data_IF_376289379528
#
_entry.id   IF_376289379528
#
_cell.length_a   1.000
_cell.length_b   1.000
_cell.length_c   1.000
_cell.angle_alpha   90.00
_cell.angle_beta   90.00
_cell.angle_gamma   90.00
#
_symmetry.space_group_name_H-M   'P 1'
#
loop_
_entity.id
_entity.type
_entity.pdbx_description
1 polymer ?
#
# COMPACT_ATOMS: atom_id res chain seq x y z
N UNK A 1 -19.28 18.01 16.22
CA UNK A 1 -18.50 19.50 16.27
C UNK A 1 -18.33 19.88 15.12
N UNK A 2 -18.27 21.32 14.47
CA UNK A 2 -18.15 21.52 13.10
C UNK A 2 -17.21 21.25 12.72
N UNK A 3 -16.89 20.78 11.47
CA UNK A 3 -16.14 20.88 10.34
C UNK A 3 -15.77 22.41 10.08
N UNK A 4 -14.53 23.13 10.50
CA UNK A 4 -14.00 24.27 10.41
C UNK A 4 -14.66 24.75 8.71
N UNK A 5 -15.95 25.30 8.45
CA UNK A 5 -16.58 25.47 7.44
C UNK A 5 -15.78 26.79 6.98
N UNK A 6 -14.66 26.02 5.27
CA UNK A 6 -13.98 27.68 4.70
C UNK A 6 -14.78 28.07 3.88
N UNK A 7 -16.03 28.82 3.63
CA UNK A 7 -16.60 29.54 2.67
C UNK A 7 -16.05 30.98 2.25
N UNK A 8 -15.76 31.04 1.13
CA UNK A 8 -15.55 32.32 0.29
C UNK A 8 -17.04 33.27 0.42
N UNK A 9 -17.06 34.54 0.66
CA UNK A 9 -17.74 35.62 1.00
C UNK A 9 -18.50 35.20 -0.63
N UNK A 10 -20.15 35.40 -0.08
CA UNK A 10 -21.28 35.22 -1.37
C UNK A 10 -21.22 33.48 -1.75
N UNK A 11 -20.96 32.75 -1.19
CA UNK A 11 -21.38 31.14 -1.41
C UNK A 11 -21.71 30.53 -0.19
N UNK A 12 -23.03 30.45 0.25
CA UNK A 12 -23.61 29.86 1.73
C UNK A 12 -23.48 28.79 0.83
N UNK A 13 -22.98 27.37 1.43
CA UNK A 13 -23.01 25.95 0.70
C UNK A 13 -24.61 25.21 1.57
N UNK A 14 -25.29 24.69 0.62
CA UNK A 14 -26.20 24.44 0.56
C UNK A 14 -26.14 23.18 1.75
N UNK A 15 -26.92 23.87 3.46
CA UNK A 15 -26.93 22.50 4.29
C UNK A 15 -27.52 21.51 4.47
N UNK A 16 -27.79 21.13 2.77
CA UNK A 16 -28.78 19.59 2.89
C UNK A 16 -27.35 18.90 1.67
N UNK A 17 -26.38 19.87 1.39
CA UNK A 17 -25.66 18.93 0.23
C UNK A 17 -24.34 17.99 1.54
N UNK A 18 -24.77 16.44 1.08
CA UNK A 18 -23.76 15.96 1.73
C UNK A 18 -22.55 15.94 1.13
N UNK A 19 -22.03 16.43 1.67
CA UNK A 19 -20.15 16.16 1.41
C UNK A 19 -19.44 15.19 2.27
N UNK A 20 -19.83 14.07 1.06
CA UNK A 20 -18.70 12.77 1.49
C UNK A 20 -17.06 12.81 1.17
N UNK A 21 -16.19 13.01 2.66
CA UNK A 21 -15.04 12.84 2.36
C UNK A 21 -14.42 11.61 3.32
N UNK A 22 -13.21 10.59 2.53
CA UNK A 22 -12.85 9.67 3.66
C UNK A 22 -11.07 9.77 3.47
N UNK A 23 -10.73 8.89 4.61
CA UNK A 23 -9.53 9.14 4.52
C UNK A 23 -8.98 7.60 3.94
N UNK A 24 -8.03 7.80 3.09
CA UNK A 24 -7.26 6.44 2.77
C UNK A 24 -5.94 6.17 3.18
N UNK A 25 -5.51 4.54 3.48
CA UNK A 25 -4.67 4.26 3.68
C UNK A 25 -4.21 3.87 2.48
N UNK A 26 -3.32 4.28 1.36
CA UNK A 26 -2.54 3.63 0.17
C UNK A 26 -1.73 3.48 0.61
N UNK A 27 -1.59 1.76 0.86
CA UNK A 27 0.14 0.97 1.79
C UNK A 27 1.16 0.15 0.96
N UNK A 28 2.10 -0.19 1.71
CA UNK A 28 2.51 -1.21 0.47
C UNK A 28 2.16 -2.28 -0.05
N UNK A 29 1.57 -3.14 1.22
CA UNK A 29 0.76 -4.67 1.54
C UNK A 29 -0.69 -4.49 1.14
N UNK A 30 -1.03 -3.90 1.75
CA UNK A 30 -2.68 -3.21 1.86
C UNK A 30 -2.48 -1.95 2.09
N UNK A 31 -4.03 -1.80 1.67
CA UNK A 31 -4.35 -0.08 1.58
C UNK A 31 -6.11 -0.12 2.35
N UNK A 32 -6.83 0.55 2.96
CA UNK A 32 -7.74 0.70 3.21
C UNK A 32 -8.63 2.28 3.29
N UNK A 33 -9.64 2.52 3.27
CA UNK A 33 -11.12 3.64 3.42
C UNK A 33 -11.73 3.70 4.66
N UNK A 34 -11.63 4.82 4.88
CA UNK A 34 -12.27 4.79 6.42
C UNK A 34 -13.33 6.19 6.14
N UNK A 35 -14.05 6.28 6.42
CA UNK A 35 -15.12 7.82 6.69
C UNK A 35 -15.73 7.83 8.27
N UNK A 36 -15.97 9.06 8.80
CA UNK A 36 -16.59 9.33 9.96
C UNK A 36 -17.65 8.87 9.75
N UNK A 37 -18.22 8.22 10.96
CA UNK A 37 -19.85 8.35 10.99
C UNK A 37 -20.25 8.31 12.32
N UNK A 38 -21.53 9.31 12.64
CA UNK A 38 -21.66 9.70 14.11
C UNK A 38 -20.82 10.46 14.87
N UNK A 39 -19.70 10.97 14.31
CA UNK A 39 -18.19 11.40 15.23
C UNK A 39 -17.33 9.99 15.48
N UNK A 40 -17.59 9.01 14.95
CA UNK A 40 -16.72 7.41 14.97
C UNK A 40 -16.02 7.25 13.81
N UNK A 41 -14.53 7.56 13.80
CA UNK A 41 -13.67 6.77 12.72
C UNK A 41 -14.21 5.23 12.49
N UNK A 42 -14.41 5.06 11.09
CA UNK A 42 -15.17 3.71 10.88
C UNK A 42 -14.53 3.09 9.40
N UNK A 43 -13.78 1.62 9.46
CA UNK A 43 -12.91 1.38 8.38
C UNK A 43 -14.31 0.74 7.40
N UNK A 44 -14.24 1.20 5.77
CA UNK A 44 -15.49 0.70 5.11
C UNK A 44 -15.31 -0.86 4.31
N UNK A 45 -15.97 -1.40 4.74
CA UNK A 45 -15.73 -3.14 4.55
C UNK A 45 -16.15 -3.05 3.24
N UNK A 46 -15.43 -4.41 2.75
CA UNK A 46 -16.17 -4.64 1.07
C UNK A 46 -17.66 -5.48 1.37
N UNK A 47 -18.38 -6.25 0.48
CA UNK A 47 -19.52 -6.89 0.43
C UNK A 47 -19.30 -8.43 0.76
N UNK A 48 -17.87 -8.82 1.31
CA UNK A 48 -17.47 -10.01 2.17
C UNK A 48 -17.48 -9.30 3.29
N UNK A 49 -17.15 -8.08 3.84
CA UNK A 49 -17.49 -7.63 5.12
C UNK A 49 -15.61 -7.61 5.44
N UNK A 50 -14.34 -7.51 4.42
CA UNK A 50 -13.30 -7.35 4.42
C UNK A 50 -12.96 -5.82 4.30
N UNK A 51 -12.58 -5.32 5.66
CA UNK A 51 -11.85 -3.71 5.77
C UNK A 51 -10.76 -3.92 4.74
N UNK A 52 -9.65 -4.33 4.88
CA UNK A 52 -8.21 -4.05 4.30
C UNK A 52 -8.35 -4.72 2.61
N UNK A 53 -7.96 -4.16 1.74
CA UNK A 53 -7.64 -4.29 0.31
C UNK A 53 -5.86 -4.52 0.35
N UNK A 54 -5.50 -6.03 -0.30
CA UNK A 54 -4.47 -5.82 -1.14
C UNK A 54 -3.87 -5.25 -1.79
N UNK A 55 -2.54 -4.12 -1.74
CA UNK A 55 -2.24 -3.70 -2.42
C UNK A 55 -1.61 -4.19 -3.76
N UNK A 56 -2.60 -5.07 -4.65
CA UNK A 56 -2.52 -6.38 -5.71
C UNK A 56 -3.17 -5.83 -6.95
N UNK A 57 -2.71 -5.51 -8.20
CA UNK A 57 -2.86 -5.42 -8.95
C UNK A 57 -2.50 -6.32 -10.52
N UNK A 58 -3.50 -7.05 -10.76
CA UNK A 58 -3.24 -8.51 -11.93
C UNK A 58 -4.49 -7.65 -13.29
N UNK A 59 -3.41 -7.60 -14.73
CA UNK A 59 -3.52 -7.19 -15.48
C UNK A 59 -4.55 -8.78 -16.54
N UNK A 60 -4.82 -8.72 -16.61
CA UNK A 60 -5.64 -9.67 -17.64
C UNK A 60 -5.67 -9.63 -19.30
N UNK A 61 -6.27 -10.21 -20.28
CA UNK A 61 -6.22 -10.38 -21.43
C UNK A 61 -7.10 -9.36 -21.98
N UNK A 62 -7.37 -8.97 -22.91
CA UNK A 62 -8.59 -7.83 -23.25
C UNK A 62 -8.89 -6.97 -22.40
N UNK A 63 -8.05 -6.11 -21.83
CA UNK A 63 -7.88 -4.73 -20.66
C UNK A 63 -8.81 -4.95 -19.47
N UNK A 64 -8.93 -6.56 -18.98
CA UNK A 64 -9.22 -7.06 -18.10
C UNK A 64 -8.67 -6.81 -16.86
N UNK A 65 -8.78 -6.35 -15.65
CA UNK A 65 -8.19 -6.69 -14.07
C UNK A 65 -9.01 -6.80 -13.09
N UNK A 66 -8.38 -7.81 -12.42
CA UNK A 66 -8.07 -7.80 -11.23
C UNK A 66 -7.40 -7.66 -9.83
N UNK A 67 -8.12 -7.19 -8.95
CA UNK A 67 -7.45 -5.80 -8.03
C UNK A 67 -8.08 -6.44 -6.67
N UNK A 68 -6.98 -6.69 -5.65
CA UNK A 68 -7.25 -6.55 -4.48
C UNK A 68 -7.06 -8.57 -4.29
N UNK A 69 -8.15 -9.05 -3.48
CA UNK A 69 -7.73 -10.30 -3.09
C UNK A 69 -8.42 -11.40 -3.94
N UNK A 70 -8.47 -11.23 -5.03
CA UNK A 70 -8.72 -11.90 -6.61
C UNK A 70 -7.60 -11.74 -7.41
N UNK A 71 -6.72 -10.63 -7.27
CA UNK A 71 -5.19 -10.38 -7.54
C UNK A 71 -4.28 -11.43 -6.59
N UNK A 72 -4.19 -11.43 -5.53
CA UNK A 72 -3.80 -12.11 -4.27
C UNK A 72 -3.93 -13.85 -4.71
N UNK A 73 -5.36 -13.68 -4.90
CA UNK A 73 -4.97 -15.31 -5.47
C UNK A 73 -4.80 -16.58 -6.26
N UNK A 74 -4.45 -15.19 -7.30
CA UNK A 74 -3.85 -15.54 -8.26
C UNK A 74 -2.53 -15.39 -8.95
N UNK A 75 -1.68 -14.99 -7.81
CA UNK A 75 -0.34 -14.09 -8.13
C UNK A 75 0.63 -14.95 -8.42
N UNK A 76 0.35 -16.35 -7.51
CA UNK A 76 1.58 -17.50 -8.06
C UNK A 76 1.58 -18.02 -9.46
N UNK A 77 0.01 -17.63 -9.95
CA UNK A 77 -0.06 -18.40 -11.03
C UNK A 77 0.33 -17.52 -12.19
N UNK A 78 0.02 -16.32 -12.46
CA UNK A 78 0.67 -14.85 -13.30
C UNK A 78 1.52 -14.17 -12.72
N UNK A 79 2.54 -14.51 -11.61
CA UNK A 79 3.61 -13.64 -11.41
C UNK A 79 3.78 -12.16 -11.97
N UNK A 80 4.08 -12.20 -13.34
CA UNK A 80 4.84 -11.53 -14.58
C UNK A 80 3.38 -10.04 -14.64
N UNK A 81 2.57 -10.38 -14.69
CA UNK A 81 1.40 -9.58 -15.12
C UNK A 81 0.33 -9.39 -13.58
N UNK A 82 1.40 -9.52 -12.21
CA UNK A 82 0.21 -9.64 -10.77
C UNK A 82 0.86 -8.85 -10.24
N UNK A 83 0.89 -7.14 -10.55
CA UNK A 83 1.95 -6.87 -9.74
C UNK A 83 1.74 -6.52 -7.74
N UNK A 84 2.89 -6.45 -7.15
CA UNK A 84 2.38 -6.68 -5.33
C UNK A 84 3.58 -5.54 -5.43
N UNK A 85 3.88 -4.78 -3.94
CA UNK A 85 4.08 -3.97 -3.34
C UNK A 85 4.58 -3.07 -4.13
N UNK A 86 4.19 -1.97 -4.84
CA UNK A 86 3.54 -1.14 -5.80
C UNK A 86 4.43 0.41 -5.93
N UNK A 87 4.18 0.25 -4.40
CA UNK A 87 5.38 1.37 -3.67
C UNK A 87 6.48 1.49 -3.83
N UNK A 88 7.26 0.49 -3.58
CA UNK A 88 8.09 0.45 -3.54
C UNK A 88 9.15 0.50 -5.08
N UNK A 89 8.55 1.44 -6.17
CA UNK A 89 8.83 1.26 -6.96
C UNK A 89 8.68 3.26 -7.44
N UNK A 90 7.63 3.63 -6.25
CA UNK A 90 7.23 5.17 -6.91
C UNK A 90 8.15 6.25 -6.63
N UNK A 91 8.91 6.71 -7.74
CA UNK A 91 9.68 7.67 -7.64
C UNK A 91 10.82 7.56 -7.82
N UNK A 92 11.55 5.90 -8.04
CA UNK A 92 12.42 5.02 -8.00
C UNK A 92 12.68 4.84 -9.74
N UNK A 93 14.34 5.19 -9.64
CA UNK A 93 14.76 4.33 -11.31
C UNK A 93 15.35 3.24 -10.69
N UNK A 94 15.93 2.39 -12.26
CA UNK A 94 16.37 0.91 -12.52
C UNK A 94 17.35 1.00 -11.07
N UNK A 95 18.38 1.93 -10.72
CA UNK A 95 19.76 1.80 -10.29
C UNK A 95 19.00 1.35 -8.90
N UNK A 96 17.74 1.58 -8.18
CA UNK A 96 17.22 2.20 -6.76
C UNK A 96 16.77 0.94 -6.48
N UNK A 97 16.27 -0.35 -7.89
CA UNK A 97 15.18 -1.52 -7.38
C UNK A 97 16.55 -2.39 -6.88
N UNK A 98 16.53 -2.70 -5.88
CA UNK A 98 17.38 -3.56 -4.95
C UNK A 98 16.91 -5.29 -5.47
N UNK A 99 17.74 -6.14 -5.70
CA UNK A 99 17.67 -7.09 -6.25
C UNK A 99 16.15 -7.79 -7.29
N UNK A 100 16.82 -7.42 -8.54
CA UNK A 100 16.18 -6.80 -9.62
C UNK A 100 15.60 -7.96 -10.08
N UNK A 101 16.55 -9.38 -10.21
CA UNK A 101 16.97 -10.47 -10.44
C UNK A 101 15.59 -11.10 -9.57
N UNK A 102 15.43 -11.22 -8.49
CA UNK A 102 14.96 -12.21 -7.74
C UNK A 102 13.10 -11.54 -8.25
N UNK A 103 12.80 -10.81 -8.91
CA UNK A 103 11.53 -9.99 -9.05
C UNK A 103 10.85 -10.50 -10.51
N UNK A 104 9.85 -10.75 -10.42
CA UNK A 104 9.48 -11.23 -11.87
C UNK A 104 8.69 -10.70 -12.98
N UNK A 105 9.27 -9.67 -12.58
CA UNK A 105 9.00 -7.76 -13.51
C UNK A 105 9.65 -7.47 -14.09
N UNK A 106 9.33 -7.31 -15.69
CA UNK A 106 10.29 -6.54 -16.51
C UNK A 106 10.02 -5.38 -16.52
N UNK A 107 11.08 -4.72 -15.98
CA UNK A 107 11.12 -2.97 -16.09
C UNK A 107 11.88 -2.46 -17.08
N UNK A 108 11.14 -1.17 -17.60
CA UNK A 108 11.79 -0.65 -18.57
C UNK A 108 11.90 1.10 -17.65
N UNK A 109 12.48 1.87 -18.51
CA UNK A 109 12.67 3.35 -18.28
C UNK A 109 11.66 4.04 -18.38
N UNK A 110 11.27 5.17 -17.98
CA UNK A 110 9.86 6.31 -18.60
C UNK A 110 11.10 7.26 -19.51
N UNK A 111 10.75 6.73 -20.90
CA UNK A 111 11.57 7.88 -22.20
C UNK A 111 11.76 9.04 -21.64
N UNK A 112 12.51 9.99 -22.12
CA UNK A 112 12.34 11.37 -21.79
C UNK A 112 11.37 12.02 -22.57
N UNK A 113 10.44 11.88 -23.30
CA UNK A 113 9.72 12.28 -24.38
C UNK A 113 8.16 11.26 -23.89
N UNK A 114 7.72 12.53 -23.14
CA UNK A 114 5.87 12.43 -23.12
C UNK A 114 5.74 11.64 -21.55
N UNK A 115 6.85 10.91 -20.75
CA UNK A 115 6.33 10.66 -19.69
C UNK A 115 5.67 11.23 -18.84
N UNK A 116 5.00 10.99 -18.16
CA UNK A 116 4.82 11.57 -17.01
C UNK A 116 5.37 11.91 -15.70
N UNK A 117 6.66 11.17 -15.62
CA UNK A 117 7.56 10.99 -14.87
C UNK A 117 8.58 10.65 -14.93
N UNK A 118 9.75 11.39 -15.86
CA UNK A 118 11.36 11.19 -16.11
C UNK A 118 12.06 10.66 -15.05
N UNK A 119 12.61 9.43 -15.14
CA UNK A 119 13.49 8.72 -14.51
C UNK A 119 12.99 7.75 -13.56
N UNK A 120 11.86 7.55 -13.49
CA UNK A 120 10.40 6.60 -12.66
C UNK A 120 10.42 5.12 -13.55
N UNK A 121 10.99 4.01 -13.01
CA UNK A 121 10.70 3.16 -13.69
C UNK A 121 9.29 2.29 -14.20
N UNK A 122 8.92 1.68 -15.01
CA UNK A 122 8.00 1.07 -15.60
C UNK A 122 7.94 -0.55 -15.66
N UNK A 123 6.47 -0.83 -15.58
CA UNK A 123 6.15 -2.11 -15.48
C UNK A 123 5.64 -2.76 -16.77
N UNK A 124 6.35 -3.81 -17.37
CA UNK A 124 5.75 -4.32 -18.90
C UNK A 124 4.88 -5.74 -18.07
N UNK A 125 3.86 -5.08 -18.92
CA UNK A 125 2.48 -6.39 -18.73
C UNK A 125 2.05 -6.22 -19.86
N UNK A 126 1.13 -7.88 -19.54
CA UNK A 126 0.29 -8.27 -20.96
C UNK A 126 -0.12 -6.84 -21.41
N UNK A 127 -1.31 -6.15 -20.60
CA UNK A 127 -1.78 -4.60 -21.47
C UNK A 127 -1.13 -3.86 -21.39
N UNK A 128 0.65 -3.69 -21.74
CA UNK A 128 1.37 -2.76 -22.45
C UNK A 128 2.02 -2.42 -20.63
N UNK A 129 2.83 -1.05 -20.99
CA UNK A 129 3.94 -0.39 -20.46
C UNK A 129 2.82 0.14 -18.99
N UNK A 130 3.27 0.07 -17.76
CA UNK A 130 2.37 0.19 -16.79
C UNK A 130 3.22 1.23 -15.65
N UNK A 131 3.07 2.12 -15.40
CA UNK A 131 3.94 3.37 -14.51
C UNK A 131 3.22 3.14 -13.14
N UNK A 132 4.33 2.83 -12.09
CA UNK A 132 3.54 2.72 -10.28
C UNK A 132 2.70 3.58 -10.11
N UNK A 133 2.15 4.83 -10.64
CA UNK A 133 1.43 5.42 -10.64
C UNK A 133 0.19 5.06 -11.10
N UNK A 134 0.17 4.68 -12.33
CA UNK A 134 -1.00 4.18 -13.05
C UNK A 134 -1.54 2.54 -11.79
N UNK A 135 -0.28 1.96 -11.63
CA UNK A 135 -1.16 0.83 -10.72
C UNK A 135 -1.42 0.94 -9.49
N UNK A 136 -0.86 2.40 -8.65
CA UNK A 136 -1.42 3.05 -7.19
C UNK A 136 -2.73 3.73 -7.74
N UNK A 137 -3.58 3.93 -9.04
CA UNK A 137 -4.44 4.30 -9.39
C UNK A 137 -5.43 3.50 -9.59
N UNK A 138 -5.62 2.19 -9.61
CA UNK A 138 -6.06 1.11 -9.55
C UNK A 138 -6.79 0.92 -8.22
N UNK A 139 -5.77 0.64 -7.61
CA UNK A 139 -5.95 0.20 -6.15
C UNK A 139 -7.21 1.56 -5.50
N UNK A 140 -6.49 2.51 -5.64
CA UNK A 140 -7.13 4.14 -5.63
C UNK A 140 -8.84 4.39 -5.90
N UNK A 141 -9.01 3.65 -6.90
CA UNK A 141 -10.10 3.79 -7.35
C UNK A 141 -11.03 2.42 -7.16
N UNK A 142 -10.73 1.57 -6.61
CA UNK A 142 -11.17 0.23 -5.83
C UNK A 142 -11.45 0.56 -4.23
N UNK A 143 -11.34 1.92 -4.09
CA UNK A 143 -10.70 1.90 -2.63
C UNK A 143 -12.41 3.18 -2.80
N UNK A 144 -11.83 4.22 -4.06
CA UNK A 144 -13.17 4.97 -4.07
C UNK A 144 -14.31 4.36 -4.40
N UNK A 145 -14.51 3.26 -5.22
CA UNK A 145 -15.55 2.69 -5.50
C UNK A 145 -16.47 2.24 -4.20
N UNK A 146 -15.66 1.33 -3.02
CA UNK A 146 -15.94 0.81 -2.16
C UNK A 146 -16.59 2.19 -0.92
N UNK A 147 -15.87 3.25 -1.32
CA UNK A 147 -16.86 3.93 0.00
C UNK A 147 -17.94 4.77 -0.71
N UNK A 148 -17.78 5.05 -2.04
CA UNK A 148 -19.05 5.54 -2.62
C UNK A 148 -20.41 4.41 -2.25
N UNK A 149 -19.84 3.18 -2.56
CA UNK A 149 -21.13 2.10 -2.38
C UNK A 149 -21.40 2.20 -1.22
N UNK A 150 -20.31 2.04 0.21
CA UNK A 150 -20.84 2.21 1.24
C UNK A 150 -21.34 3.45 2.13
N UNK A 151 -21.58 4.76 1.72
CA UNK A 151 -21.58 5.65 1.67
C UNK A 151 -23.08 6.57 0.65
N UNK A 152 -23.25 5.51 -0.45
CA UNK A 152 -24.49 5.85 -1.37
C UNK A 152 -24.29 6.92 -1.82
N UNK A 153 -22.94 7.82 -2.45
CA UNK A 153 -23.43 9.02 -2.79
C UNK A 153 -21.68 9.22 -3.34
N UNK A 154 -21.50 10.25 -4.58
CA UNK A 154 -20.43 10.80 -4.28
C UNK A 154 -19.42 10.88 -3.69
N UNK A 155 -18.63 10.90 -3.44
CA UNK A 155 -17.09 11.46 -2.88
C UNK A 155 -16.93 13.26 -3.14
N UNK A 156 -16.73 14.19 -2.11
CA UNK A 156 -16.35 15.69 -2.48
C UNK A 156 -15.01 15.38 -2.54
N UNK A 157 -13.88 14.24 -2.13
CA UNK A 157 -12.88 13.85 -1.73
C UNK A 157 -12.31 13.12 -0.85
N UNK A 158 -10.90 12.85 -1.05
CA UNK A 158 -9.85 12.16 0.46
C UNK A 158 -9.21 12.79 0.64
N UNK A 159 -8.88 12.52 1.95
CA UNK A 159 -7.38 12.49 2.62
C UNK A 159 -6.72 11.50 2.54
N UNK A 160 -5.31 11.73 1.85
CA UNK A 160 -4.42 10.20 1.59
C UNK A 160 -3.28 10.36 2.34
N UNK A 161 -2.77 9.42 3.00
CA UNK A 161 -2.11 8.97 4.69
C UNK A 161 -0.76 9.24 3.10
N UNK A 162 0.31 9.83 3.49
CA UNK A 162 1.49 9.65 2.91
C UNK A 162 3.13 9.59 3.78
N UNK A 163 4.21 8.50 3.48
CA UNK A 163 4.97 8.67 4.36
C UNK A 163 5.21 9.90 4.90
N UNK A 164 6.52 10.57 6.03
CA UNK A 164 6.61 11.72 6.40
C UNK A 164 8.34 12.16 5.81
N UNK A 165 8.83 11.27 4.89
CA UNK A 165 10.10 11.45 4.80
C UNK A 165 10.08 11.39 2.71
N UNK A 166 8.59 11.34 2.43
CA UNK A 166 7.69 11.27 1.09
C UNK A 166 8.44 12.99 0.96
N UNK A 167 9.63 12.91 -0.31
CA UNK A 167 9.44 14.39 -1.16
C UNK A 167 8.41 14.55 -1.91
N UNK A 168 8.71 15.75 -2.32
CA UNK A 168 7.44 16.59 -3.58
C UNK A 168 7.35 15.63 -4.70
N UNK A 169 8.55 15.01 -5.36
CA UNK A 169 7.59 14.07 -6.34
C UNK A 169 7.14 12.84 -5.72
N UNK A 170 7.27 12.44 -5.16
CA UNK A 170 6.24 10.98 -4.50
C UNK A 170 4.98 11.66 -3.85
N UNK A 171 4.85 12.40 -3.39
CA UNK A 171 3.54 13.16 -2.92
C UNK A 171 2.83 13.67 -4.42
N UNK A 172 3.47 14.46 -4.86
CA UNK A 172 3.14 14.29 -5.94
C UNK A 172 2.35 13.41 -7.43
N UNK A 173 3.06 12.13 -7.11
CA UNK A 173 3.11 10.93 -7.90
C UNK A 173 1.92 10.50 -6.94
N UNK A 174 1.55 10.24 -5.77
CA UNK A 174 0.37 10.07 -5.13
C UNK A 174 -0.69 10.65 -5.48
N UNK A 175 -0.82 12.28 -5.68
CA UNK A 175 -1.81 13.08 -6.28
C UNK A 175 -2.52 12.61 -7.74
N UNK A 176 -1.29 12.45 -8.28
CA UNK A 176 -1.43 11.62 -9.69
C UNK A 176 -2.49 10.47 -9.59
N UNK A 177 -1.72 9.74 -8.66
CA UNK A 177 -2.58 8.37 -8.69
C UNK A 177 -3.83 8.79 -8.32
N UNK A 178 -4.50 9.53 -7.32
CA UNK A 178 -5.60 9.59 -6.86
C UNK A 178 -6.54 10.60 -8.13
N UNK A 179 -5.94 11.30 -8.59
CA UNK A 179 -6.38 12.07 -10.14
C UNK A 179 -6.96 10.80 -11.06
N UNK A 180 -6.01 9.94 -11.14
CA UNK A 180 -6.09 8.79 -12.69
C UNK A 180 -7.26 8.14 -11.67
N UNK A 181 -7.63 7.91 -10.06
CA UNK A 181 -8.98 7.17 -9.75
C UNK A 181 -9.89 8.00 -9.78
N UNK A 182 -10.00 9.30 -10.41
CA UNK A 182 -11.30 9.99 -10.44
C UNK A 182 -11.30 10.73 -8.43
N UNK A 183 -10.50 10.52 -7.91
CA UNK A 183 -10.18 11.34 -6.18
C UNK A 183 -9.99 12.70 -6.26
N UNK A 184 -10.41 13.44 -6.17
CA UNK A 184 -9.76 14.51 -5.30
C UNK A 184 -9.51 14.89 -3.96
N UNK A 185 -7.94 14.90 -4.24
CA UNK A 185 -7.44 14.61 -2.99
C UNK A 185 -7.72 16.17 -2.12
N UNK A 186 -8.24 16.12 -0.78
CA UNK A 186 -8.07 17.35 -0.25
C UNK A 186 -6.94 17.59 0.73
N UNK A 187 -6.18 16.61 1.18
CA UNK A 187 -4.69 16.47 1.32
C UNK A 187 -4.16 15.62 1.34
N UNK A 188 -2.87 15.52 1.30
CA UNK A 188 -1.68 14.16 1.72
C UNK A 188 -1.55 14.71 3.58
N UNK A 189 -1.62 13.86 4.12
CA UNK A 189 -1.42 13.66 5.74
C UNK A 189 -0.27 12.40 5.51
N UNK A 190 0.96 12.91 6.52
CA UNK A 190 1.42 12.48 6.91
C UNK A 190 1.34 11.23 7.64
N UNK A 191 1.42 9.87 7.24
CA UNK A 191 1.37 8.14 8.24
C UNK A 191 1.61 8.88 9.56
N UNK A 192 2.90 9.20 10.14
CA UNK A 192 2.86 9.10 11.55
C UNK A 192 1.68 9.89 12.41
N UNK A 193 1.51 11.05 11.31
CA UNK A 193 0.99 12.21 12.00
C UNK A 193 -0.80 11.77 12.23
N UNK A 194 -1.13 10.90 11.30
CA UNK A 194 -2.17 9.98 11.15
C UNK A 194 -2.44 9.25 12.11
N UNK A 195 -1.16 8.07 12.62
CA UNK A 195 -1.43 7.22 13.67
C UNK A 195 -1.26 7.95 15.00
N UNK A 196 -0.68 8.72 15.14
CA UNK A 196 -1.32 9.71 16.06
C UNK A 196 -2.31 10.36 16.88
N UNK A 197 -3.00 10.92 15.81
CA UNK A 197 -4.51 11.38 15.65
C UNK A 197 -5.49 10.32 16.21
N UNK A 198 -5.33 9.10 15.54
CA UNK A 198 -6.09 7.45 15.85
C UNK A 198 -5.87 7.28 16.94
N UNK A 199 -4.52 7.83 17.82
CA UNK A 199 -4.20 6.96 18.82
C UNK A 199 -4.78 7.87 19.94
N UNK A 200 -5.22 9.07 19.29
CA UNK A 200 -6.26 10.61 20.59
C UNK A 200 -5.10 10.56 20.93
N UNK A 201 -3.67 10.79 20.69
CA UNK A 201 -2.63 12.11 21.17
C UNK A 201 -3.12 13.29 21.15
N UNK A 202 -3.77 13.57 19.89
CA UNK A 202 -4.25 14.92 20.35
C UNK A 202 -5.16 15.92 21.20
N UNK A 203 -5.41 14.66 22.25
CA UNK A 203 -5.91 14.51 23.04
C UNK A 203 -5.57 14.63 24.33
N UNK A 204 -4.09 14.28 24.20
CA UNK A 204 -3.43 13.93 25.32
C UNK A 204 -2.31 14.74 25.79
N UNK A 205 -1.78 14.59 27.25
CA UNK A 205 -0.47 15.63 27.40
C UNK A 205 0.20 16.34 26.08
N UNK A 206 0.91 16.96 26.55
CA UNK A 206 2.07 17.93 25.26
C UNK A 206 2.94 16.98 25.67
N UNK A 207 4.30 16.83 24.92
CA UNK A 207 5.15 15.60 24.89
C UNK A 207 5.68 15.34 23.66
N UNK A 208 6.90 14.51 23.30
CA UNK A 208 7.59 14.06 22.46
C UNK A 208 7.19 12.36 22.45
N UNK A 209 6.97 12.15 21.25
CA UNK A 209 6.26 10.81 21.27
C UNK A 209 7.11 10.28 19.72
N UNK A 210 7.30 8.83 19.86
CA UNK A 210 7.73 8.35 18.82
C UNK A 210 6.99 7.37 17.90
N UNK A 211 6.69 7.18 17.08
CA UNK A 211 5.86 6.57 15.98
C UNK A 211 7.06 5.73 15.28
N UNK A 212 6.66 4.62 15.19
CA UNK A 212 7.36 3.20 15.10
C UNK A 212 6.74 2.32 14.13
N UNK A 213 6.80 2.65 13.13
CA UNK A 213 5.97 2.00 11.70
C UNK A 213 7.15 1.13 10.99
N UNK A 214 6.90 -0.42 11.06
CA UNK A 214 7.48 -1.17 10.69
C UNK A 214 6.33 -2.14 9.53
N UNK A 215 6.16 -1.55 8.02
CA UNK A 215 5.29 -2.32 7.16
C UNK A 215 5.38 -3.17 6.31
N UNK A 216 4.86 -3.61 5.44
CA UNK A 216 5.34 -4.30 4.56
C UNK A 216 6.42 -4.31 3.65
N UNK A 217 6.62 -2.65 3.05
CA UNK A 217 7.51 -2.10 2.34
C UNK A 217 8.74 -1.33 2.85
N UNK A 218 8.28 -0.68 3.55
CA UNK A 218 9.27 0.16 4.53
C UNK A 218 8.92 -0.16 5.93
N UNK A 219 10.01 0.81 6.63
CA UNK A 219 10.54 0.57 7.25
C UNK A 219 10.59 2.20 8.22
N UNK A 220 9.61 2.97 9.47
CA UNK A 220 9.59 4.43 9.29
C UNK A 220 9.67 4.63 10.44
N UNK A 221 10.38 5.63 11.27
CA UNK A 221 10.44 6.49 12.80
C UNK A 221 10.70 7.77 12.47
N UNK A 222 9.39 8.30 13.33
CA UNK A 222 9.37 9.56 13.35
C UNK A 222 8.87 10.37 14.89
N UNK A 223 9.66 11.00 15.31
CA UNK A 223 9.16 11.87 16.73
C UNK A 223 8.64 12.94 16.30
N UNK A 224 7.41 12.94 16.93
CA UNK A 224 6.38 13.92 17.02
C UNK A 224 6.44 14.50 18.51
N UNK A 225 6.27 16.29 18.06
CA UNK A 225 6.34 16.51 19.28
C UNK A 225 4.76 17.68 19.49
N UNK A 226 4.03 17.36 20.47
CA UNK A 226 2.76 17.68 20.96
C UNK A 226 2.79 18.76 21.76
N UNK A 227 2.24 20.40 21.07
CA UNK A 227 2.32 21.34 21.78
C UNK A 227 0.98 22.19 21.49
N UNK A 228 0.01 22.72 22.22
CA UNK A 228 -0.74 23.55 22.04
C UNK A 228 -1.92 22.85 20.95
N UNK A 229 -1.90 21.09 20.65
CA UNK A 229 -2.68 20.85 20.68
C UNK A 229 -2.63 20.21 18.29
N UNK A 230 -1.57 20.82 18.47
CA UNK A 230 -0.50 20.63 16.70
C UNK A 230 0.40 19.46 17.16
N UNK A 231 0.47 18.98 16.32
CA UNK A 231 1.53 17.83 15.99
C UNK A 231 2.73 18.47 14.63
N UNK A 232 4.23 18.47 15.43
CA UNK A 232 5.40 19.23 14.43
C UNK A 232 6.47 17.42 14.79
N UNK A 233 6.53 17.69 13.24
CA UNK A 233 7.53 16.18 13.20
C UNK A 233 8.91 16.72 13.21
N UNK A 234 9.47 16.28 14.45
CA UNK A 234 10.67 16.71 15.05
C UNK A 234 12.10 16.21 14.01
N UNK A 235 12.01 14.61 14.28
CA UNK A 235 12.56 14.03 13.27
C UNK A 235 11.91 13.27 13.13
N UNK A 236 12.52 12.40 11.24
CA UNK A 236 12.51 11.25 10.62
C UNK A 236 13.48 10.39 10.15
N UNK A 237 13.31 8.64 10.27
CA UNK A 237 14.54 8.30 10.07
C UNK A 237 13.38 7.16 9.67
N UNK A 238 14.46 5.99 9.02
CA UNK A 238 13.73 4.78 9.01
C UNK A 238 14.95 4.36 7.35
N UNK A 239 13.72 3.04 6.77
CA UNK A 239 14.77 2.81 5.33
C UNK A 239 13.68 2.10 4.87
N UNK A 240 13.44 3.39 3.15
CA UNK A 240 12.11 2.83 2.84
C UNK A 240 12.72 1.31 1.74
N UNK A 241 13.58 0.85 2.01
CA UNK A 241 13.76 -0.32 1.52
C UNK A 241 13.58 -1.91 2.58
N UNK A 242 12.99 -1.54 3.33
CA UNK A 242 13.37 -2.40 4.42
C UNK A 242 11.82 -3.11 5.06
N UNK A 243 11.26 -3.96 5.18
CA UNK A 243 10.41 -4.20 5.64
C UNK A 243 9.45 -6.01 6.03
N UNK A 244 8.34 -5.91 5.95
CA UNK A 244 8.14 -7.69 5.87
C UNK A 244 7.99 -8.34 4.75
N UNK A 245 8.19 -7.88 3.54
CA UNK A 245 8.71 -8.48 2.17
C UNK A 245 10.31 -8.88 2.52
N UNK A 246 11.29 -8.21 2.82
CA UNK A 246 12.14 -8.62 3.01
C UNK A 246 12.39 -9.61 3.86
N UNK A 247 11.84 -9.93 4.99
CA UNK A 247 11.81 -11.17 5.59
C UNK A 247 10.88 -12.11 4.76
N UNK A 248 9.98 -12.15 4.43
CA UNK A 248 9.21 -13.15 3.73
C UNK A 248 10.84 -13.44 2.27
N UNK A 249 11.13 -12.54 2.00
CA UNK A 249 12.66 -12.98 1.35
C UNK A 249 13.35 -13.99 2.06
N UNK A 250 14.01 -13.81 2.81
CA UNK A 250 15.01 -14.11 3.94
C UNK A 250 14.39 -15.76 4.27
N UNK A 251 12.51 -15.58 4.83
CA UNK A 251 12.51 -17.11 5.12
C UNK A 251 12.14 -17.99 3.47
N UNK A 252 11.99 -17.45 2.57
CA UNK A 252 11.45 -18.05 1.24
C UNK A 252 13.19 -18.65 1.39
N UNK A 253 14.20 -17.68 1.23
CA UNK A 253 15.48 -18.54 0.76
C UNK A 253 15.90 -19.26 1.69
N UNK A 254 15.40 -19.35 3.27
CA UNK A 254 15.76 -20.64 4.25
C UNK A 254 14.92 -21.54 4.03
N UNK A 255 13.94 -21.53 3.31
CA UNK A 255 13.00 -22.89 2.43
C UNK A 255 13.56 -23.56 1.24
N UNK A 256 13.71 -22.86 0.60
CA UNK A 256 14.84 -23.08 -0.50
C UNK A 256 16.14 -24.01 -0.02
N UNK A 257 17.03 -23.39 0.56
CA UNK A 257 18.39 -24.06 1.46
C UNK A 257 17.81 -25.51 1.73
N UNK A 258 16.87 -25.23 2.58
CA UNK A 258 16.50 -27.09 3.57
C UNK A 258 16.47 -27.31 2.64
N UNK A 259 15.00 -27.14 1.43
CA UNK A 259 14.65 -27.92 0.66
C UNK A 259 15.79 -28.21 -0.56
N UNK A 260 16.76 -28.38 -0.85
CA UNK A 260 17.75 -28.21 -1.60
C UNK A 260 17.36 -28.01 -2.90
N UNK A 261 16.45 -26.83 -3.13
CA UNK A 261 15.59 -26.07 -4.40
C UNK A 261 16.84 -25.37 -4.79
N UNK A 262 17.13 -25.54 -6.32
CA UNK A 262 17.36 -24.76 -7.37
C UNK A 262 16.93 -24.53 -8.22
N UNK A 263 17.38 -23.30 -8.90
CA UNK A 263 16.84 -22.79 -9.92
C UNK A 263 15.15 -22.77 -10.47
N UNK A 264 14.97 -21.74 -8.88
CA UNK A 264 13.16 -21.43 -8.93
C UNK A 264 12.80 -20.72 -10.37
N UNK A 265 11.64 -20.96 -10.76
CA UNK A 265 10.80 -20.08 -11.71
C UNK A 265 9.89 -19.05 -10.94
N UNK A 266 9.61 -17.95 -11.66
CA UNK A 266 8.96 -16.99 -10.67
C UNK A 266 7.50 -17.40 -10.21
N UNK A 267 7.06 -18.20 -11.33
CA UNK A 267 5.79 -19.04 -10.42
C UNK A 267 6.33 -19.75 -8.72
N UNK A 268 6.96 -20.24 -9.03
CA UNK A 268 7.01 -21.48 -7.37
C UNK A 268 8.03 -20.17 -6.59
N UNK A 269 8.86 -19.37 -7.21
CA UNK A 269 9.19 -18.40 -6.15
C UNK A 269 8.23 -17.46 -5.25
N UNK A 270 7.42 -17.00 -6.05
CA UNK A 270 6.25 -16.36 -5.71
C UNK A 270 5.41 -17.20 -5.11
N UNK A 271 4.94 -18.52 -4.98
CA UNK A 271 4.52 -19.69 -4.32
C UNK A 271 5.15 -19.29 -2.86
N UNK A 272 6.33 -19.65 -3.03
CA UNK A 272 7.30 -19.48 -1.58
C UNK A 272 7.23 -18.41 -0.47
N UNK A 273 7.21 -17.10 -1.78
CA UNK A 273 7.24 -15.58 -0.85
C UNK A 273 5.59 -15.50 0.49
N UNK A 274 4.49 -16.73 -0.71
CA UNK A 274 3.10 -16.79 -0.30
C UNK A 274 3.40 -17.38 1.22
N UNK A 275 3.70 -18.33 0.88
CA UNK A 275 4.03 -19.43 2.26
C UNK A 275 4.59 -18.89 3.23
N UNK A 276 6.04 -18.24 3.08
CA UNK A 276 7.00 -17.74 4.04
C UNK A 276 6.28 -16.30 4.55
N UNK A 277 5.29 -15.57 4.24
CA UNK A 277 4.69 -14.77 4.50
C UNK A 277 3.44 -15.22 5.66
N UNK A 278 2.86 -16.27 5.08
CA UNK A 278 1.68 -17.30 6.34
C UNK A 278 2.65 -17.49 7.06
N UNK A 279 3.77 -18.32 7.26
CA UNK A 279 4.61 -18.63 8.29
C UNK A 279 4.92 -17.78 9.27
N UNK A 280 5.54 -16.72 8.50
CA UNK A 280 5.64 -15.40 9.53
C UNK A 280 4.79 -14.45 10.40
N UNK A 281 3.85 -14.48 9.32
CA UNK A 281 2.29 -14.00 10.61
C UNK A 281 1.49 -15.06 11.78
N UNK A 282 2.25 -16.37 11.37
CA UNK A 282 1.83 -17.15 12.18
C UNK A 282 2.81 -17.12 13.52
N UNK A 283 4.10 -16.83 12.92
CA UNK A 283 5.40 -17.24 14.09
C UNK A 283 4.98 -15.53 15.58
N UNK A 284 4.08 -14.81 15.26
CA UNK A 284 4.16 -13.45 15.38
C UNK A 284 3.12 -14.39 16.94
N UNK A 285 2.43 -15.24 17.13
CA UNK A 285 1.43 -15.76 17.57
C UNK A 285 2.04 -17.03 18.39
N UNK A 286 2.63 -17.88 17.81
CA UNK A 286 3.22 -19.23 17.79
C UNK A 286 5.00 -19.32 17.70
N UNK A 287 5.25 -20.08 18.64
CA UNK A 287 6.76 -20.20 18.35
C UNK A 287 7.47 -21.16 17.83
N UNK A 288 6.84 -22.21 17.05
CA UNK A 288 7.08 -22.85 15.73
C UNK A 288 5.98 -23.05 14.88
N UNK A 289 6.15 -23.24 13.26
CA UNK A 289 5.25 -23.55 12.51
C UNK A 289 5.83 -23.59 11.19
N UNK A 290 4.92 -24.82 10.22
CA UNK A 290 4.91 -25.46 9.18
C UNK A 290 5.03 -24.49 7.86
N UNK A 291 5.97 -24.49 7.29
CA UNK A 291 5.82 -23.43 5.75
C UNK A 291 5.27 -23.90 4.64
N UNK A 292 3.95 -24.24 4.60
CA UNK A 292 3.71 -24.96 3.64
C UNK A 292 3.71 -24.32 2.12
N UNK A 293 4.29 -24.84 0.90
CA UNK A 293 4.26 -23.95 -0.42
C UNK A 293 4.03 -25.24 -1.29
N UNK A 294 2.84 -25.21 -1.64
CA UNK A 294 2.10 -25.72 -3.16
C UNK A 294 3.52 -25.31 -4.49
N UNK A 295 4.39 -26.05 -4.74
CA UNK A 295 5.21 -25.42 -5.66
C UNK A 295 4.63 -26.02 -7.18
N UNK A 296 4.44 -25.15 -8.19
CA UNK A 296 3.91 -25.50 -9.61
C UNK A 296 4.69 -26.83 -10.38
N UNK A 297 4.06 -27.57 -10.78
CA UNK A 297 5.73 -28.68 -11.58
C UNK A 297 6.29 -29.18 -10.23
N UNK A 298 6.43 -29.26 -9.12
CA UNK A 298 7.22 -29.43 -8.35
C UNK A 298 7.40 -30.32 -7.21
N UNK A 299 5.76 -29.98 -6.96
CA UNK A 299 4.44 -30.36 -5.44
C UNK A 299 4.87 -29.86 -4.46
N UNK A 300 4.40 -29.93 -3.23
CA UNK A 300 4.39 -29.54 -2.24
C UNK A 300 5.70 -29.37 -1.25
N UNK A 301 5.97 -28.66 -0.84
CA UNK A 301 7.58 -28.60 0.46
C UNK A 301 7.00 -28.20 1.75
N UNK A 302 7.62 -28.99 2.77
CA UNK A 302 7.00 -28.63 4.31
C UNK A 302 8.39 -28.67 4.78
N UNK A 303 8.64 -26.96 4.95
CA UNK A 303 9.93 -26.56 6.20
C UNK A 303 9.32 -26.21 7.21
N UNK A 304 9.92 -27.06 8.85
CA UNK A 304 9.54 -26.35 10.31
C UNK A 304 10.27 -24.66 10.15
N UNK A 305 9.87 -24.30 10.60
CA UNK A 305 10.57 -22.92 10.97
C UNK A 305 10.27 -22.38 12.78
N UNK A 306 10.98 -22.16 13.33
CA UNK A 306 10.84 -21.35 14.85
C UNK A 306 11.06 -20.42 14.66
N UNK A 307 10.90 -19.30 15.99
CA UNK A 307 10.82 -17.93 16.06
C UNK A 307 12.47 -17.52 16.66
#
# INVERSE_FOLDING_TARGET
>A
MALLQISEPDQSPDPHARRLAVGIDLGTTHSLVAAVRSGTPECLPDAQGRVLLPSIVRYLPGGRRAIGYDAQAAQSDDPRNTIVSVKRFMGRGLADIAHRDKLPYEFVEAGADGAQSPGMVQLVTREGVKSPVEVSAEILATLRQRAEDALGDDLVGAVITVPAYFDDAQRQATKDAARLAGINVLRLLNEPTAAAIAYGLDNASEGIYAVYDLGGGTFDVSILKLSRGVFEVIATGGDSALGGDDYDACLADFAVAHSGLNDLVAPERRALLVAARAAKERLTLESSTILHADLPNRGPIHVPVTR
#
